data_IF_304370319406
#
_entry.id   IF_304370319406
#
_cell.length_a   1.000
_cell.length_b   1.000
_cell.length_c   1.000
_cell.angle_alpha   90.00
_cell.angle_beta   90.00
_cell.angle_gamma   90.00
#
_symmetry.space_group_name_H-M   'P 1'
#
loop_
_entity.id
_entity.type
_entity.pdbx_description
1 polymer ?
#
# COMPACT_ATOMS: atom_id res chain seq x y z
N UNK A 1 -11.00 -46.39 48.59
CA UNK A 1 -11.77 -46.72 48.25
C UNK A 1 -12.98 -46.63 47.09
N UNK A 2 -13.38 -47.18 47.08
CA UNK A 2 -13.50 -47.39 45.27
C UNK A 2 -14.22 -46.35 44.73
N UNK A 3 -14.82 -45.21 45.56
CA UNK A 3 -15.82 -43.99 45.13
C UNK A 3 -14.27 -42.56 45.25
N UNK A 4 -13.60 -42.71 45.81
CA UNK A 4 -12.61 -42.18 46.45
C UNK A 4 -11.32 -42.13 45.06
N UNK A 5 -11.01 -43.48 44.62
CA UNK A 5 -10.42 -43.62 43.65
C UNK A 5 -10.67 -43.29 42.38
N UNK A 6 -11.99 -43.67 42.31
CA UNK A 6 -12.70 -42.92 41.02
C UNK A 6 -12.71 -42.05 40.70
N UNK A 7 -12.34 -41.24 42.09
CA UNK A 7 -12.45 -39.46 42.15
C UNK A 7 -10.83 -39.41 41.59
N UNK A 8 -10.08 -39.46 42.35
CA UNK A 8 -8.49 -39.23 41.94
C UNK A 8 -8.17 -39.71 40.51
N UNK A 9 -8.56 -41.12 39.51
CA UNK A 9 -8.75 -41.20 38.53
C UNK A 9 -9.35 -40.27 37.30
N UNK A 10 -10.56 -39.76 37.78
CA UNK A 10 -11.72 -39.06 36.52
C UNK A 10 -11.66 -37.18 36.75
N UNK A 11 -10.99 -36.98 37.76
CA UNK A 11 -11.27 -35.39 37.98
C UNK A 11 -9.86 -35.02 37.32
N UNK A 12 -10.00 -33.49 37.20
CA UNK A 12 -9.18 -32.73 36.40
C UNK A 12 -8.20 -32.31 37.60
N UNK A 13 -7.54 -32.74 38.24
CA UNK A 13 -6.62 -32.73 38.73
C UNK A 13 -5.33 -31.42 38.82
N UNK A 14 -4.72 -30.90 40.26
CA UNK A 14 -3.69 -29.75 40.47
C UNK A 14 -2.51 -30.73 40.43
N UNK A 15 -1.99 -30.40 39.43
CA UNK A 15 -0.33 -31.07 39.56
C UNK A 15 0.84 -30.10 40.19
N UNK A 16 1.35 -30.47 40.66
CA UNK A 16 2.51 -29.29 41.55
C UNK A 16 3.93 -28.97 40.63
N UNK A 17 3.97 -30.47 39.70
CA UNK A 17 5.26 -30.12 39.03
C UNK A 17 4.88 -29.70 37.90
N UNK A 18 4.55 -29.52 37.15
CA UNK A 18 3.59 -29.06 35.99
C UNK A 18 4.26 -27.54 35.40
N UNK A 19 3.91 -26.84 34.59
CA UNK A 19 4.38 -25.42 34.57
C UNK A 19 6.16 -25.17 34.86
N UNK A 20 7.17 -25.84 34.43
CA UNK A 20 8.03 -25.73 35.08
C UNK A 20 8.33 -25.51 36.74
N UNK A 21 7.43 -26.32 37.26
CA UNK A 21 7.64 -26.19 38.69
C UNK A 21 6.30 -25.30 39.91
N UNK A 22 5.60 -24.49 38.63
CA UNK A 22 4.66 -23.50 39.70
C UNK A 22 3.28 -24.36 39.61
N UNK A 23 3.30 -25.46 39.25
CA UNK A 23 1.96 -26.51 39.29
C UNK A 23 1.24 -25.54 38.19
N UNK A 24 -0.16 -26.93 37.70
CA UNK A 24 -1.24 -26.60 36.93
C UNK A 24 -2.32 -27.10 37.08
N UNK A 25 -3.69 -27.24 36.52
CA UNK A 25 -4.29 -28.40 36.57
C UNK A 25 -3.94 -28.99 35.58
N UNK A 26 -4.14 -30.33 35.64
CA UNK A 26 -3.36 -31.22 34.62
C UNK A 26 -5.37 -32.14 33.68
N UNK A 27 -4.97 -31.65 32.46
CA UNK A 27 -5.81 -32.21 31.44
C UNK A 27 -5.59 -33.62 31.03
N UNK A 28 -4.70 -34.22 31.83
CA UNK A 28 -4.42 -35.70 31.06
C UNK A 28 -5.54 -36.60 31.65
N UNK A 29 -5.76 -37.62 31.03
CA UNK A 29 -6.44 -39.13 31.25
C UNK A 29 -5.69 -40.10 30.81
N UNK A 30 -5.59 -40.84 31.77
CA UNK A 30 -4.66 -42.22 31.56
C UNK A 30 -3.40 -41.75 30.23
N UNK A 31 -2.62 -40.40 31.26
CA UNK A 31 -1.43 -40.10 30.29
C UNK A 31 -1.10 -39.51 29.33
N UNK A 32 -2.38 -39.13 28.50
CA UNK A 32 -2.79 -38.54 27.05
C UNK A 32 -3.68 -37.32 27.43
N UNK A 33 -2.78 -35.97 26.99
CA UNK A 33 -3.71 -35.00 26.99
C UNK A 33 -5.17 -35.06 26.07
N UNK A 34 -6.55 -34.54 27.29
CA UNK A 34 -7.54 -34.90 26.54
C UNK A 34 -8.75 -33.28 26.26
N UNK A 35 -9.14 -34.06 25.79
CA UNK A 35 -10.21 -32.41 25.45
C UNK A 35 -11.23 -31.97 26.86
N UNK A 36 -11.40 -30.47 26.77
CA UNK A 36 -12.15 -30.09 27.84
C UNK A 36 -13.25 -29.68 26.96
N UNK A 37 -14.35 -30.22 27.23
CA UNK A 37 -15.82 -29.77 26.19
C UNK A 37 -16.92 -28.98 27.15
N UNK A 38 -17.96 -28.45 26.48
CA UNK A 38 -18.96 -28.36 27.30
C UNK A 38 -18.40 -26.61 27.89
N UNK A 39 -17.12 -26.24 27.22
CA UNK A 39 -17.08 -24.64 28.35
C UNK A 39 -17.94 -23.58 27.40
N UNK A 40 -18.68 -23.11 27.92
CA UNK A 40 -19.03 -21.59 27.70
C UNK A 40 -18.41 -20.56 27.26
N UNK A 41 -18.63 -19.75 26.01
CA UNK A 41 -17.92 -18.89 25.19
C UNK A 41 -17.27 -17.78 27.14
N UNK A 42 -16.11 -17.76 26.75
CA UNK A 42 -15.41 -17.15 27.80
C UNK A 42 -15.82 -15.29 27.53
N UNK A 43 -15.21 -14.66 28.59
CA UNK A 43 -15.49 -13.02 28.08
C UNK A 43 -13.98 -12.66 27.30
N UNK A 44 -13.97 -12.25 26.17
CA UNK A 44 -12.89 -11.15 25.61
C UNK A 44 -12.83 -10.30 26.03
N UNK A 45 -12.48 -9.80 26.80
CA UNK A 45 -11.30 -8.49 27.46
C UNK A 45 -10.55 -8.24 28.12
N UNK A 46 -10.28 -7.05 28.63
CA UNK A 46 -9.10 -6.65 29.11
C UNK A 46 -9.12 -7.16 30.84
N UNK A 47 -7.76 -8.12 30.99
CA UNK A 47 -8.24 -8.90 32.14
C UNK A 47 -9.02 -9.96 32.91
N UNK A 48 -9.66 -10.64 31.24
CA UNK A 48 -10.74 -11.49 31.37
C UNK A 48 -9.52 -12.92 32.08
N UNK A 49 -9.72 -13.85 32.64
CA UNK A 49 -9.08 -14.82 33.05
C UNK A 49 -10.07 -16.30 32.48
N UNK A 50 -11.26 -16.03 32.05
CA UNK A 50 -12.07 -16.98 31.17
C UNK A 50 -11.29 -18.01 30.34
N UNK A 51 -11.73 -19.51 30.19
CA UNK A 51 -11.46 -19.86 28.90
C UNK A 51 -12.33 -19.61 28.04
N UNK A 52 -11.19 -19.48 26.40
CA UNK A 52 -11.67 -19.69 25.66
C UNK A 52 -12.23 -20.82 24.89
N UNK A 53 -13.62 -20.91 24.05
CA UNK A 53 -13.74 -22.07 23.40
C UNK A 53 -13.09 -22.14 21.91
N UNK A 54 -13.19 -23.12 21.39
CA UNK A 54 -13.46 -23.38 20.05
C UNK A 54 -14.54 -22.42 18.72
N UNK A 55 -15.06 -22.09 19.50
CA UNK A 55 -16.73 -21.35 18.35
C UNK A 55 -15.57 -19.61 18.64
N UNK A 56 -15.00 -19.23 19.38
CA UNK A 56 -14.77 -17.63 19.71
C UNK A 56 -12.99 -17.49 19.22
N UNK A 57 -12.19 -18.60 18.97
CA UNK A 57 -11.23 -19.07 18.02
C UNK A 57 -11.42 -19.06 16.64
N UNK A 58 -12.56 -20.09 16.26
CA UNK A 58 -13.05 -20.64 14.89
C UNK A 58 -13.70 -18.54 14.43
N UNK A 59 -14.26 -17.95 14.97
CA UNK A 59 -14.74 -16.38 14.57
C UNK A 59 -13.54 -15.50 14.40
N UNK A 60 -12.59 -15.91 15.37
CA UNK A 60 -11.20 -14.95 14.90
C UNK A 60 -10.93 -15.57 13.76
N UNK A 61 -10.74 -16.60 13.13
CA UNK A 61 -10.32 -17.14 12.33
C UNK A 61 -10.77 -17.06 10.64
N UNK A 62 -12.11 -17.10 10.86
CA UNK A 62 -13.01 -16.67 9.71
C UNK A 62 -12.35 -14.86 9.63
N UNK A 63 -12.38 -14.42 10.34
CA UNK A 63 -11.67 -12.83 10.38
C UNK A 63 -10.43 -12.65 9.64
N UNK A 64 -9.42 -13.79 10.37
CA UNK A 64 -8.10 -13.51 9.44
C UNK A 64 -8.13 -14.01 7.66
N UNK A 65 -8.98 -14.91 7.60
CA UNK A 65 -9.38 -15.84 6.77
C UNK A 65 -9.71 -14.53 5.32
N UNK A 66 -10.70 -13.75 6.03
CA UNK A 66 -11.67 -12.98 4.97
C UNK A 66 -10.59 -11.72 4.90
N UNK A 67 -9.59 -11.36 5.99
CA UNK A 67 -8.76 -9.85 6.05
C UNK A 67 -7.47 -10.57 5.02
N UNK A 68 -7.18 -11.66 4.84
CA UNK A 68 -6.05 -12.30 3.83
C UNK A 68 -6.61 -12.39 2.36
N UNK A 69 -8.13 -12.57 2.22
CA UNK A 69 -8.88 -12.37 0.82
C UNK A 69 -8.79 -10.90 0.48
N UNK A 70 -8.88 -9.97 1.48
CA UNK A 70 -8.90 -8.58 1.21
C UNK A 70 -7.83 -8.35 0.58
N UNK A 71 -6.43 -8.48 1.15
CA UNK A 71 -5.18 -8.28 1.40
C UNK A 71 -5.03 -8.93 -0.27
N UNK A 72 -5.14 -10.14 -0.45
CA UNK A 72 -4.69 -10.74 -1.60
C UNK A 72 -5.69 -9.82 -3.04
N UNK A 73 -6.57 -9.70 -2.93
CA UNK A 73 -7.55 -8.24 -3.68
C UNK A 73 -6.99 -6.94 -4.03
N UNK A 74 -6.16 -6.24 -3.03
CA UNK A 74 -5.37 -5.42 -2.92
C UNK A 74 -4.32 -5.03 -3.39
N UNK A 75 -3.44 -5.88 -2.94
CA UNK A 75 -2.14 -6.23 -3.65
C UNK A 75 -1.84 -7.12 -4.96
N UNK A 76 -3.01 -8.17 -4.93
CA UNK A 76 -2.74 -8.62 -6.13
C UNK A 76 -1.57 -9.77 -5.62
N UNK A 77 -1.10 -10.58 -7.20
CA UNK A 77 0.09 -11.63 -7.02
C UNK A 77 1.45 -11.04 -6.23
N UNK A 78 1.67 -11.52 -4.54
CA UNK A 78 2.43 -11.32 -3.59
C UNK A 78 3.54 -12.26 -3.33
N UNK A 79 3.79 -13.73 -4.71
CA UNK A 79 4.60 -14.45 -4.69
C UNK A 79 6.50 -13.70 -4.56
N UNK A 80 6.98 -13.95 -4.09
CA UNK A 80 8.22 -13.80 -3.93
C UNK A 80 8.86 -13.20 -4.94
N UNK A 81 9.05 -14.86 -6.40
CA UNK A 81 8.95 -14.69 -7.69
C UNK A 81 8.35 -13.59 -8.75
N UNK A 82 7.12 -13.57 -8.38
CA UNK A 82 6.48 -12.50 -8.99
C UNK A 82 6.77 -10.95 -8.46
N UNK A 83 7.26 -10.34 -7.19
CA UNK A 83 7.81 -9.32 -6.90
C UNK A 83 9.20 -9.04 -7.00
N UNK A 84 9.95 -10.17 -7.21
CA UNK A 84 11.41 -9.80 -8.37
C UNK A 84 11.16 -9.43 -9.73
N UNK A 85 10.11 -10.09 -10.05
CA UNK A 85 10.10 -9.96 -11.93
C UNK A 85 8.96 -8.53 -12.04
N UNK A 86 7.68 -8.27 -11.39
CA UNK A 86 6.78 -6.97 -11.28
C UNK A 86 7.16 -6.11 -10.06
N UNK A 87 7.99 -5.99 -9.67
CA UNK A 87 7.74 -5.12 -8.19
C UNK A 87 7.10 -5.12 -7.55
N UNK A 88 7.09 -4.92 -6.24
CA UNK A 88 5.98 -4.32 -5.03
C UNK A 88 5.18 -3.53 -4.70
N UNK A 89 3.78 -3.64 -4.51
CA UNK A 89 2.95 -2.58 -4.79
C UNK A 89 1.49 -3.15 -4.70
N UNK A 90 0.72 -2.40 -5.40
CA UNK A 90 -0.55 -2.87 -5.24
C UNK A 90 -1.24 -2.93 -6.53
N UNK A 91 -2.20 -3.61 -7.12
CA UNK A 91 -2.99 -4.09 -7.91
C UNK A 91 -2.68 -3.46 -9.32
N UNK A 92 -3.10 -1.57 -9.35
CA UNK A 92 -2.31 -0.93 -10.49
C UNK A 92 -1.75 -0.23 -10.08
N UNK A 93 -0.99 -0.15 -8.99
CA UNK A 93 0.58 0.71 -8.65
C UNK A 93 1.84 -0.22 -8.39
N UNK A 94 2.68 -0.60 -9.09
CA UNK A 94 3.57 -1.34 -8.73
C UNK A 94 4.92 -0.68 -9.43
N UNK A 95 6.40 -0.72 -8.40
CA UNK A 95 7.30 -0.38 -8.70
C UNK A 95 8.54 -1.58 -8.51
N UNK A 96 9.29 -1.50 -9.75
CA UNK A 96 10.27 -3.05 -9.62
C UNK A 96 11.39 -1.52 -9.58
N UNK A 97 11.86 -2.17 -8.13
CA UNK A 97 12.92 -1.32 -7.66
C UNK A 97 13.99 -3.29 -7.24
N UNK A 98 13.85 -3.82 -7.58
CA UNK A 98 14.91 -5.08 -7.65
C UNK A 98 16.18 -4.71 -8.20
N UNK A 99 17.14 -5.08 -7.15
CA UNK A 99 18.90 -4.45 -7.37
C UNK A 99 18.88 -3.22 -7.01
N UNK A 100 18.34 -2.80 -7.23
CA UNK A 100 17.90 -1.07 -6.17
C UNK A 100 18.34 -1.11 -4.81
N UNK A 101 19.04 0.24 -4.36
CA UNK A 101 19.18 0.47 -2.64
C UNK A 101 17.89 1.01 -2.28
N UNK A 102 16.63 0.44 -1.61
CA UNK A 102 15.33 0.81 -0.88
C UNK A 102 15.68 2.18 -0.90
N UNK A 103 14.33 3.27 -1.46
CA UNK A 103 14.63 4.46 -1.24
C UNK A 103 12.84 4.62 -1.83
N UNK A 104 11.98 5.22 -0.88
CA UNK A 104 10.72 5.82 -0.94
C UNK A 104 10.21 6.65 -2.10
N UNK A 105 8.97 6.89 -2.19
CA UNK A 105 8.64 8.04 -2.98
C UNK A 105 8.30 8.99 -1.61
N UNK A 106 8.50 10.17 -2.14
CA UNK A 106 8.41 11.25 -1.13
C UNK A 106 7.75 12.55 -1.25
N UNK A 107 6.59 12.50 -1.48
CA UNK A 107 5.38 14.01 -1.49
C UNK A 107 5.85 14.60 -0.08
N UNK A 108 6.61 15.80 -0.35
CA UNK A 108 6.70 16.63 0.70
C UNK A 108 5.97 17.57 0.75
N UNK A 109 5.59 18.21 -0.54
CA UNK A 109 4.86 19.42 -0.35
C UNK A 109 3.45 19.05 0.07
N UNK A 110 2.79 20.27 0.41
CA UNK A 110 1.26 20.28 1.18
C UNK A 110 0.75 19.67 -0.48
N UNK A 111 -0.25 18.55 -0.30
CA UNK A 111 -1.41 17.81 -1.21
C UNK A 111 -0.42 17.40 -2.38
N UNK A 112 0.85 16.92 -2.25
CA UNK A 112 1.62 16.88 -3.32
C UNK A 112 1.74 15.28 -3.60
N UNK A 113 1.55 14.36 -4.79
CA UNK A 113 1.55 12.91 -4.80
C UNK A 113 3.04 12.65 -5.53
N UNK A 114 3.73 11.75 -4.88
CA UNK A 114 4.94 11.06 -5.51
C UNK A 114 4.24 9.32 -5.46
N UNK A 115 4.99 9.04 -7.06
CA UNK A 115 4.61 7.44 -7.06
C UNK A 115 6.11 6.93 -7.94
N UNK A 116 6.19 5.84 -7.46
CA UNK A 116 7.46 5.44 -7.66
C UNK A 116 8.67 5.47 -7.04
N UNK A 117 10.08 4.61 -7.45
CA UNK A 117 11.35 4.64 -6.67
C UNK A 117 12.27 5.89 -6.88
N UNK A 118 12.16 6.22 -5.30
CA UNK A 118 13.00 8.15 -5.35
C UNK A 118 12.06 8.79 -6.15
N UNK A 119 10.75 8.93 -6.22
CA UNK A 119 10.05 9.91 -6.94
C UNK A 119 10.11 11.36 -5.93
N UNK A 120 10.25 12.13 -6.26
CA UNK A 120 10.20 13.57 -4.89
C UNK A 120 9.28 14.50 -5.24
N UNK A 121 8.29 14.63 -5.02
CA UNK A 121 7.51 15.56 -4.93
C UNK A 121 7.40 16.75 -3.78
N UNK A 122 7.93 17.72 -4.12
CA UNK A 122 8.23 19.03 -2.75
C UNK A 122 7.86 20.46 -2.91
N UNK A 123 7.29 20.50 -4.60
CA UNK A 123 6.36 22.16 -4.59
C UNK A 123 4.63 21.48 -4.03
N UNK A 124 4.37 22.61 -3.56
CA UNK A 124 2.66 22.77 -3.12
C UNK A 124 1.99 21.85 -4.13
N UNK A 125 1.16 21.22 -4.04
CA UNK A 125 0.24 20.38 -4.99
C UNK A 125 0.76 19.37 -5.99
N UNK A 126 2.36 20.04 -5.99
CA UNK A 126 3.06 18.91 -7.18
C UNK A 126 2.71 17.08 -7.52
N UNK A 127 3.54 16.73 -8.76
CA UNK A 127 3.03 15.55 -9.01
C UNK A 127 4.34 15.02 -9.58
N UNK A 128 4.62 13.75 -9.26
CA UNK A 128 6.10 12.63 -9.76
C UNK A 128 5.85 12.13 -10.13
N UNK A 129 5.47 11.63 -10.92
CA UNK A 129 5.28 10.32 -11.47
C UNK A 129 6.68 9.11 -12.03
N UNK A 130 7.27 8.48 -11.34
CA UNK A 130 8.36 7.40 -12.15
C UNK A 130 9.30 7.56 -11.26
N UNK A 131 10.71 6.78 -11.91
CA UNK A 131 11.43 6.47 -10.89
C UNK A 131 12.36 7.36 -11.08
N UNK A 132 12.81 8.13 -10.17
CA UNK A 132 14.09 9.46 -9.57
C UNK A 132 13.22 10.78 -10.48
N UNK A 133 11.48 10.93 -10.61
CA UNK A 133 11.40 11.79 -11.32
C UNK A 133 10.92 12.75 -9.90
N UNK A 134 11.31 14.11 -10.48
CA UNK A 134 11.05 15.09 -9.46
C UNK A 134 10.66 16.36 -9.55
N UNK A 135 9.99 16.81 -8.97
CA UNK A 135 8.46 17.77 -9.21
C UNK A 135 8.98 18.92 -7.74
N UNK A 136 9.75 19.88 -8.16
CA UNK A 136 10.24 20.68 -6.56
C UNK A 136 9.57 22.26 -6.47
N UNK A 137 8.86 22.75 -7.39
CA UNK A 137 8.02 23.63 -7.96
C UNK A 137 6.17 23.24 -7.25
N UNK A 138 5.86 24.58 -7.21
CA UNK A 138 4.26 24.35 -6.29
C UNK A 138 3.64 23.96 -8.12
N UNK A 139 2.64 23.56 -7.56
CA UNK A 139 1.94 22.85 -9.28
C UNK A 139 2.52 22.06 -9.88
N UNK A 140 3.62 22.04 -10.04
CA UNK A 140 4.39 21.30 -10.97
C UNK A 140 4.22 19.73 -11.04
N UNK A 141 4.70 19.15 -12.74
CA UNK A 141 3.96 17.71 -12.92
C UNK A 141 5.09 17.17 -13.63
N UNK A 142 5.99 16.19 -12.72
CA UNK A 142 7.24 15.54 -13.40
C UNK A 142 6.27 13.88 -13.87
N UNK A 143 6.34 13.47 -15.37
CA UNK A 143 5.76 12.31 -15.74
C UNK A 143 6.94 11.42 -16.17
N UNK A 144 7.89 10.28 -15.59
CA UNK A 144 8.76 9.41 -16.29
C UNK A 144 9.80 9.29 -15.58
N UNK A 145 10.58 8.51 -15.96
CA UNK A 145 12.08 8.50 -14.92
C UNK A 145 12.72 9.31 -15.21
N UNK A 146 13.31 10.03 -13.98
CA UNK A 146 14.40 10.55 -14.40
C UNK A 146 13.65 12.45 -14.64
N UNK A 147 12.15 12.49 -14.67
CA UNK A 147 11.87 13.74 -15.53
C UNK A 147 12.02 14.89 -14.04
N UNK A 148 12.22 16.58 -14.51
CA UNK A 148 12.20 17.23 -13.86
C UNK A 148 11.13 18.54 -13.64
N UNK A 149 10.36 18.25 -12.92
CA UNK A 149 9.42 20.25 -13.16
C UNK A 149 10.43 20.94 -12.10
N UNK A 150 10.65 21.77 -12.81
CA UNK A 150 11.88 23.10 -12.11
C UNK A 150 10.91 23.99 -12.86
N UNK A 151 9.49 24.32 -13.16
CA UNK A 151 8.91 25.25 -13.36
C UNK A 151 7.16 25.36 -13.53
N UNK A 152 7.10 26.47 -12.37
CA UNK A 152 5.27 26.84 -12.36
C UNK A 152 4.43 26.56 -12.86
N UNK A 153 3.54 25.75 -13.21
CA UNK A 153 2.22 25.46 -13.73
C UNK A 153 1.64 26.54 -13.60
N UNK A 154 1.28 28.09 -13.67
CA UNK A 154 0.64 29.16 -13.12
C UNK A 154 -1.15 29.20 -12.32
N UNK A 155 -1.20 29.39 -11.30
CA UNK A 155 -2.96 29.58 -10.91
C UNK A 155 -3.46 30.75 -11.60
N UNK A 156 -4.37 30.63 -12.98
CA UNK A 156 -4.86 31.63 -13.19
C UNK A 156 -5.56 30.87 -14.68
N UNK A 157 -7.15 31.74 -14.64
CA UNK A 157 -8.32 30.88 -15.31
C UNK A 157 -8.37 30.35 -16.23
N UNK A 158 -8.03 29.15 -16.93
CA UNK A 158 -8.87 28.50 -17.58
C UNK A 158 -8.80 26.97 -17.32
N UNK A 159 -10.17 27.21 -17.45
CA UNK A 159 -10.72 25.91 -16.61
C UNK A 159 -10.18 24.62 -17.45
N UNK A 160 -9.51 22.98 -16.85
CA UNK A 160 -9.59 22.18 -18.14
C UNK A 160 -10.85 21.85 -18.39
N UNK A 161 -10.91 21.91 -19.50
CA UNK A 161 -12.24 21.67 -20.19
C UNK A 161 -12.30 20.23 -21.64
N UNK A 162 -13.49 19.50 -21.17
CA UNK A 162 -13.24 18.85 -22.34
C UNK A 162 -14.48 18.89 -23.35
N UNK A 163 -14.11 19.14 -24.73
CA UNK A 163 -15.13 19.34 -25.54
C UNK A 163 -14.88 18.28 -26.64
N UNK A 164 -15.98 18.33 -27.50
CA UNK A 164 -15.92 17.59 -28.72
C UNK A 164 -14.59 17.40 -29.35
N UNK A 165 -13.99 18.12 -29.48
CA UNK A 165 -12.98 18.31 -30.23
C UNK A 165 -11.36 17.95 -29.59
N UNK A 166 -11.45 18.04 -28.21
CA UNK A 166 -10.47 17.26 -27.00
C UNK A 166 -10.95 17.49 -25.97
N UNK A 167 -9.09 17.47 -25.02
CA UNK A 167 -8.90 17.84 -23.42
C UNK A 167 -8.23 19.20 -23.57
N UNK A 168 -9.07 20.20 -23.72
CA UNK A 168 -7.59 21.41 -23.23
C UNK A 168 -7.48 21.80 -21.40
N UNK A 169 -5.97 21.42 -21.79
CA UNK A 169 -5.02 21.75 -20.58
C UNK A 169 -5.29 23.27 -19.80
N UNK A 170 -6.41 23.72 -19.32
CA UNK A 170 -5.75 25.00 -18.91
C UNK A 170 -4.51 25.48 -18.53
N UNK A 171 -4.17 26.14 -19.01
CA UNK A 171 -3.21 27.75 -18.75
C UNK A 171 -3.01 28.88 -18.85
N UNK A 172 -2.67 29.78 -18.51
CA UNK A 172 -2.31 31.26 -18.44
C UNK A 172 -1.31 31.78 -19.30
N UNK A 173 -1.29 31.69 -20.52
CA UNK A 173 -0.23 33.01 -21.17
C UNK A 173 -0.41 34.08 -21.76
N UNK A 174 -1.60 34.90 -20.77
CA UNK A 174 -2.29 36.45 -20.91
C UNK A 174 -1.19 37.12 -20.85
N UNK A 175 -0.23 36.76 -19.84
CA UNK A 175 1.11 38.22 -19.52
C UNK A 175 2.29 37.66 -20.51
N UNK A 176 2.38 36.79 -21.52
CA UNK A 176 3.34 36.50 -22.36
C UNK A 176 4.52 35.72 -22.36
N UNK A 177 4.79 35.50 -20.66
CA UNK A 177 5.71 34.50 -20.15
C UNK A 177 5.30 33.24 -20.18
N UNK A 178 5.95 32.27 -20.88
CA UNK A 178 5.55 30.68 -20.87
C UNK A 178 5.17 30.25 -19.46
N UNK A 179 4.16 30.42 -18.95
CA UNK A 179 4.12 29.31 -17.70
C UNK A 179 2.85 28.16 -18.08
N UNK A 180 3.34 27.03 -17.46
CA UNK A 180 2.48 26.19 -18.20
C UNK A 180 3.07 24.94 -18.62
N UNK A 181 4.49 24.30 -17.90
CA UNK A 181 5.14 23.29 -18.44
C UNK A 181 4.71 21.89 -18.39
N UNK A 182 4.45 21.30 -18.99
CA UNK A 182 4.52 19.44 -18.61
C UNK A 182 5.68 19.07 -19.07
N UNK A 183 6.78 18.65 -17.90
CA UNK A 183 8.17 18.08 -17.46
C UNK A 183 8.09 16.57 -18.23
N UNK A 184 8.02 16.23 -19.42
CA UNK A 184 8.72 14.72 -19.80
C UNK A 184 10.49 14.73 -19.96
N UNK A 185 11.11 15.28 -19.17
CA UNK A 185 12.71 15.13 -19.74
C UNK A 185 13.38 15.94 -18.40
N UNK A 186 14.59 15.94 -18.47
CA UNK A 186 15.31 16.93 -17.56
C UNK A 186 16.47 17.88 -18.59
N UNK A 187 17.54 17.94 -17.66
CA UNK A 187 18.54 19.30 -18.60
C UNK A 187 19.27 17.94 -19.18
N UNK A 188 19.66 17.82 -20.60
CA UNK A 188 20.13 16.84 -21.12
C UNK A 188 19.69 15.64 -21.34
N UNK A 189 18.82 15.40 -21.27
CA UNK A 189 18.38 13.81 -20.83
C UNK A 189 16.02 13.99 -21.40
N UNK A 190 16.35 14.38 -22.95
CA UNK A 190 15.06 14.39 -23.51
C UNK A 190 14.38 13.21 -24.06
N UNK A 191 12.81 13.27 -23.90
CA UNK A 191 11.96 12.05 -24.76
C UNK A 191 11.67 12.86 -26.15
N UNK A 192 11.26 12.23 -26.89
CA UNK A 192 10.31 12.10 -28.23
C UNK A 192 9.56 12.05 -27.96
N UNK A 193 8.46 13.20 -28.14
CA UNK A 193 7.19 12.84 -28.54
C UNK A 193 6.74 12.35 -29.95
N UNK A 194 6.45 11.39 -29.91
CA UNK A 194 6.49 10.43 -31.62
C UNK A 194 4.77 9.94 -31.93
N UNK A 195 4.33 10.10 -32.76
CA UNK A 195 3.19 9.77 -33.56
C UNK A 195 2.54 11.20 -33.05
N UNK A 196 2.23 12.28 -33.13
CA UNK A 196 2.46 13.56 -33.52
C UNK A 196 1.73 13.64 -34.21
N UNK A 197 0.56 14.18 -34.54
CA UNK A 197 -0.36 14.72 -36.09
C UNK A 197 0.58 15.95 -36.14
N UNK A 198 0.31 16.23 -37.70
CA UNK A 198 0.95 17.94 -37.81
C UNK A 198 0.04 18.66 -37.26
N UNK A 199 0.45 19.74 -36.81
CA UNK A 199 -0.43 21.14 -36.44
C UNK A 199 -0.98 21.42 -37.47
N UNK A 200 -2.29 22.20 -37.26
CA UNK A 200 -2.93 22.66 -38.09
C UNK A 200 -3.31 24.25 -37.76
N UNK A 201 -3.16 24.35 -36.51
CA UNK A 201 -3.56 25.53 -35.56
C UNK A 201 -2.17 26.73 -35.28
N UNK A 202 -1.89 27.95 -34.78
CA UNK A 202 -1.39 28.78 -34.16
C UNK A 202 -0.30 28.07 -32.95
N UNK A 203 -1.00 26.87 -31.97
CA UNK A 203 -0.14 26.34 -31.10
C UNK A 203 0.15 25.19 -30.80
N UNK A 204 -0.19 24.85 -31.97
CA UNK A 204 0.12 22.78 -32.68
C UNK A 204 1.00 23.07 -32.25
N UNK A 205 1.41 21.66 -31.66
CA UNK A 205 3.13 21.22 -31.83
C UNK A 205 3.30 20.64 -33.34
N UNK A 206 4.52 20.71 -33.81
CA UNK A 206 5.09 21.09 -34.68
C UNK A 206 5.87 19.64 -35.17
N UNK A 207 5.89 18.74 -36.25
CA UNK A 207 6.43 17.80 -36.67
C UNK A 207 7.43 17.54 -37.36
N UNK A 208 8.91 16.74 -37.54
CA UNK A 208 9.65 17.09 -38.32
C UNK A 208 9.16 15.92 -39.35
N UNK A 209 9.76 16.41 -40.81
CA UNK A 209 9.10 15.01 -42.14
C UNK A 209 10.55 15.01 -42.44
#
# INVERSE_FOLDING_TARGET
GDALDALDDNALLWDATANDGAGAYNASHDGKASIITNVADGNIGEGSTDAINGSQLFNTNMLIQQNSEIINQLAGNTSETYIEDNGAGINYVRTNDNGLAFNDASASGIGATAVGYNAVASGESSVAIGQGSSSTVDTGIALGSSSVSSRVIVKGSRDTSVSEEGVVIGYDTTDGELLGALSIGDDGKYRQIINVADGSEAHDAVTVR
#
